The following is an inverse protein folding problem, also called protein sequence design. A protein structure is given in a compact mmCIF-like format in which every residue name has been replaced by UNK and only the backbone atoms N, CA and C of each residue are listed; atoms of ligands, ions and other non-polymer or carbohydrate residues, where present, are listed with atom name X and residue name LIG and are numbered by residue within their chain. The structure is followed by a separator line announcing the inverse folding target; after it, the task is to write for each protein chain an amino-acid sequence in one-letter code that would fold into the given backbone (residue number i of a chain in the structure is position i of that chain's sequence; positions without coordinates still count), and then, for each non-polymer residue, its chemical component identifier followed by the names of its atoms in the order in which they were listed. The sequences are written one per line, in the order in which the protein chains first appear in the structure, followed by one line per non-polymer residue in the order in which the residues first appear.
data_IF_789787543339
#
_entry.id   IF_789787543339
#
_cell.length_a   1.000
_cell.length_b   1.000
_cell.length_c   1.000
_cell.angle_alpha   90.00
_cell.angle_beta   90.00
_cell.angle_gamma   90.00
#
_symmetry.space_group_name_H-M   'P 1'
#
loop_
_entity.id
_entity.type
_entity.pdbx_description
1 polymer ?
#
# COMPACT_ATOMS: atom_id res chain seq x y z
N UNK A 1 20.40 5.45 32.43
CA UNK A 1 20.39 6.91 31.42
C UNK A 1 20.83 6.99 30.09
N UNK A 2 22.42 7.30 29.94
CA UNK A 2 22.93 6.88 28.35
C UNK A 2 22.24 6.36 26.88
N UNK A 3 21.70 5.08 27.92
CA UNK A 3 21.59 3.73 26.80
C UNK A 3 19.59 3.95 26.86
N UNK A 4 19.05 4.21 27.83
CA UNK A 4 17.53 4.90 27.79
C UNK A 4 17.09 6.09 26.51
N UNK A 5 18.55 6.96 26.79
CA UNK A 5 18.08 7.98 25.87
C UNK A 5 18.39 7.90 24.12
N UNK A 6 19.78 7.15 24.63
CA UNK A 6 20.03 6.45 22.59
C UNK A 6 18.77 5.80 22.21
N UNK A 7 18.04 5.34 23.18
CA UNK A 7 16.96 3.65 22.53
C UNK A 7 15.55 4.90 22.22
N UNK A 8 15.58 5.58 23.25
CA UNK A 8 14.33 7.16 22.92
C UNK A 8 14.60 7.90 22.27
N UNK A 9 16.14 8.25 21.46
CA UNK A 9 16.38 8.76 20.17
C UNK A 9 16.05 8.06 18.92
N UNK A 10 16.93 6.52 18.80
CA UNK A 10 16.47 5.52 17.75
C UNK A 10 15.04 5.34 17.61
N UNK A 11 14.23 5.05 18.30
CA UNK A 11 12.54 4.83 18.80
C UNK A 11 11.65 6.04 17.49
N UNK A 12 12.61 7.54 18.04
CA UNK A 12 11.79 8.83 17.62
C UNK A 12 12.33 8.72 15.93
N UNK A 13 13.17 8.45 15.70
CA UNK A 13 13.91 8.55 14.50
C UNK A 13 12.90 7.30 13.42
N UNK A 14 12.65 6.07 13.71
CA UNK A 14 11.74 5.05 13.37
C UNK A 14 10.62 5.16 12.56
N UNK A 15 10.11 5.74 14.12
CA UNK A 15 8.57 6.40 14.15
C UNK A 15 8.26 7.65 12.78
N UNK A 16 9.25 8.70 13.39
CA UNK A 16 9.02 9.92 12.51
C UNK A 16 9.37 9.12 10.84
N UNK A 17 10.24 8.10 10.80
CA UNK A 17 10.27 7.65 9.18
C UNK A 17 9.49 6.72 9.00
N UNK A 18 8.68 6.01 9.76
CA UNK A 18 7.26 5.22 9.46
C UNK A 18 6.47 6.25 8.73
N UNK A 19 5.99 7.43 9.78
CA UNK A 19 4.88 8.54 9.81
C UNK A 19 5.35 9.17 7.81
N UNK A 20 6.80 9.30 7.90
CA UNK A 20 7.09 10.05 6.74
C UNK A 20 6.62 9.30 5.61
N UNK A 21 7.12 7.76 5.48
CA UNK A 21 6.49 7.04 4.38
C UNK A 21 4.84 7.21 3.91
N UNK A 22 3.73 7.03 5.21
CA UNK A 22 2.49 7.36 4.93
C UNK A 22 2.29 8.24 4.39
N UNK A 23 2.67 9.49 4.85
CA UNK A 23 2.55 10.79 4.47
C UNK A 23 3.22 10.75 2.89
N UNK A 24 3.66 10.05 2.64
CA UNK A 24 4.51 10.60 1.13
C UNK A 24 3.12 9.48 0.24
N UNK A 25 2.69 8.57 0.93
CA UNK A 25 1.76 7.68 0.56
C UNK A 25 0.30 8.45 0.02
N UNK A 26 -0.20 9.29 0.79
CA UNK A 26 -1.31 9.81 0.69
C UNK A 26 -0.63 11.03 -0.19
N UNK A 27 0.12 12.07 -0.09
CA UNK A 27 0.93 12.69 -1.25
C UNK A 27 0.61 12.23 -2.34
N UNK A 28 1.34 11.40 -2.84
CA UNK A 28 1.45 10.80 -3.84
C UNK A 28 0.33 10.31 -4.57
N UNK A 29 -0.51 9.72 -3.73
CA UNK A 29 -2.17 9.66 -4.63
C UNK A 29 -2.52 11.30 -4.79
N UNK A 30 -2.80 12.33 -3.98
CA UNK A 30 -3.19 13.24 -4.35
C UNK A 30 -2.71 13.74 -5.50
N UNK A 31 -1.90 13.67 -5.98
CA UNK A 31 -1.14 14.17 -6.86
C UNK A 31 -1.16 13.47 -8.13
N UNK A 32 -1.37 11.83 -8.06
CA UNK A 32 -1.96 11.18 -8.83
C UNK A 32 -3.53 11.26 -9.59
N UNK A 33 -4.50 11.78 -8.28
CA UNK A 33 -5.79 12.10 -8.68
C UNK A 33 -5.84 13.61 -9.25
N UNK A 34 -4.90 14.25 -9.45
CA UNK A 34 -4.99 15.42 -10.15
C UNK A 34 -4.67 15.27 -11.42
N UNK A 35 -3.41 14.41 -11.24
CA UNK A 35 -3.35 14.27 -12.62
C UNK A 35 -4.50 13.20 -13.50
N UNK A 36 -4.99 12.26 -12.82
CA UNK A 36 -5.86 11.86 -13.85
C UNK A 36 -7.09 12.78 -14.09
N UNK A 37 -7.41 13.44 -13.07
CA UNK A 37 -8.71 14.31 -13.10
C UNK A 37 -8.45 15.18 -14.37
N UNK A 38 -6.93 15.87 -14.44
CA UNK A 38 -6.61 16.44 -15.67
C UNK A 38 -6.51 15.67 -16.82
N UNK A 39 -6.01 14.60 -16.85
CA UNK A 39 -6.03 14.05 -18.37
C UNK A 39 -7.37 13.15 -18.55
N UNK A 40 -8.36 12.95 -17.71
CA UNK A 40 -9.83 13.12 -17.99
C UNK A 40 -10.18 14.07 -19.07
N UNK A 41 -10.10 15.39 -18.13
CA UNK A 41 -10.54 16.45 -18.55
C UNK A 41 -9.82 16.72 -19.83
N UNK A 42 -8.35 16.56 -20.60
CA UNK A 42 -8.23 16.68 -21.33
C UNK A 42 -9.19 15.87 -22.41
N UNK A 43 -8.68 14.54 -22.19
CA UNK A 43 -9.78 13.27 -23.32
C UNK A 43 -11.01 13.56 -23.11
N UNK A 44 -11.90 14.28 -22.18
CA UNK A 44 -13.50 14.89 -22.69
C UNK A 44 -13.33 15.88 -23.50
N UNK A 45 -12.47 16.49 -23.17
CA UNK A 45 -12.81 17.91 -24.30
C UNK A 45 -12.36 17.90 -25.71
N UNK A 46 -11.11 17.04 -25.88
CA UNK A 46 -10.55 17.04 -27.44
C UNK A 46 -11.64 15.92 -28.36
N UNK A 47 -12.47 15.20 -27.67
CA UNK A 47 -13.34 14.22 -28.30
C UNK A 47 -12.66 13.23 -29.51
N UNK A 48 -11.52 12.73 -29.19
CA UNK A 48 -10.17 11.96 -29.84
C UNK A 48 -9.34 11.13 -28.99
N UNK A 49 -9.28 10.54 -28.67
CA UNK A 49 -8.95 9.57 -27.73
C UNK A 49 -7.52 8.90 -28.37
N UNK A 50 -6.61 9.98 -28.77
CA UNK A 50 -5.13 9.42 -29.06
C UNK A 50 -4.90 7.98 -27.95
N UNK A 51 -4.13 7.47 -28.53
CA UNK A 51 -3.97 5.65 -27.58
C UNK A 51 -2.78 6.34 -26.71
N UNK A 52 -2.27 7.44 -26.77
CA UNK A 52 -0.93 8.36 -26.11
C UNK A 52 -1.58 8.19 -24.76
N UNK A 53 -2.21 9.41 -24.67
CA UNK A 53 -3.42 9.61 -23.05
C UNK A 53 -3.48 8.60 -22.25
N UNK A 54 -4.41 7.28 -22.44
CA UNK A 54 -4.96 6.64 -21.91
C UNK A 54 -3.89 5.70 -21.87
N UNK A 55 -2.94 5.33 -22.30
CA UNK A 55 -1.67 4.37 -22.26
C UNK A 55 -0.61 4.90 -21.33
N UNK A 56 -0.63 6.73 -21.06
CA UNK A 56 0.48 7.23 -20.42
C UNK A 56 -0.27 6.97 -18.84
N UNK A 57 -1.85 7.56 -19.05
CA UNK A 57 -2.31 7.17 -17.22
C UNK A 57 -2.68 5.56 -17.04
N UNK A 58 -2.87 4.79 -18.19
CA UNK A 58 -2.15 3.21 -17.34
C UNK A 58 -0.96 2.92 -16.81
N UNK A 59 0.13 3.55 -17.62
CA UNK A 59 1.07 3.28 -16.87
C UNK A 59 1.82 3.99 -15.52
N UNK A 60 1.03 5.24 -15.37
CA UNK A 60 0.83 6.16 -14.33
C UNK A 60 0.31 5.35 -13.08
N UNK A 61 -0.49 4.30 -13.42
CA UNK A 61 -1.77 3.75 -12.17
C UNK A 61 -1.15 2.87 -12.01
N UNK A 62 0.07 1.88 -13.22
CA UNK A 62 0.51 1.13 -12.34
C UNK A 62 1.53 1.26 -11.62
N UNK A 63 2.44 2.24 -11.81
CA UNK A 63 3.19 3.06 -11.22
C UNK A 63 2.82 3.80 -9.53
N UNK A 64 1.36 4.24 -9.89
CA UNK A 64 0.47 4.10 -8.40
C UNK A 64 0.97 2.69 -7.44
N UNK A 65 0.11 2.35 -8.35
CA UNK A 65 -0.32 0.61 -7.57
C UNK A 65 0.96 0.19 -6.66
N UNK A 66 2.05 -0.05 -7.48
CA UNK A 66 3.39 -0.22 -7.54
C UNK A 66 3.85 0.39 -5.84
N UNK A 67 3.93 1.81 -6.21
CA UNK A 67 4.44 3.05 -5.08
C UNK A 67 3.75 2.70 -3.58
N UNK A 68 2.76 2.70 -3.64
CA UNK A 68 1.35 2.71 -2.81
C UNK A 68 1.62 1.77 -1.81
N UNK A 69 2.18 0.47 -2.53
CA UNK A 69 2.80 -1.31 -1.89
C UNK A 69 3.81 -1.27 -1.43
N UNK A 70 4.83 -0.67 -1.83
CA UNK A 70 5.96 -0.55 -1.42
C UNK A 70 6.35 0.37 -0.55
N UNK A 71 5.42 1.04 -0.58
CA UNK A 71 5.54 2.71 0.58
C UNK A 71 4.81 2.08 1.88
N UNK A 72 3.89 0.76 1.55
CA UNK A 72 2.99 0.52 3.11
C UNK A 72 4.01 -0.70 3.97
N UNK A 73 4.52 -1.65 3.38
CA UNK A 73 5.53 -2.00 3.04
C UNK A 73 7.08 -1.91 3.99
N UNK A 74 7.33 -0.53 3.63
CA UNK A 74 7.99 0.52 4.29
C UNK A 74 7.79 1.11 5.87
N UNK A 75 6.22 1.25 5.54
CA UNK A 75 5.61 1.57 7.13
C UNK A 75 5.80 1.02 7.88
N UNK A 76 5.31 -0.60 7.36
CA UNK A 76 5.39 -1.48 8.85
C UNK A 76 6.62 -1.88 9.26
N UNK A 77 7.66 -2.42 8.36
CA UNK A 77 9.06 -2.50 8.57
C UNK A 77 9.11 -1.52 9.88
N UNK A 78 9.44 -0.15 9.52
CA UNK A 78 10.08 0.98 10.37
C UNK A 78 8.76 1.24 11.58
N UNK A 79 7.85 0.58 11.20
CA UNK A 79 7.30 0.77 12.37
C UNK A 79 7.48 -0.28 13.54
N UNK A 80 7.48 -1.59 12.80
CA UNK A 80 7.81 -2.66 13.97
C UNK A 80 9.31 -2.78 14.14
N UNK A 81 9.80 -1.92 13.40
CA UNK A 81 11.68 -1.61 14.60
C UNK A 81 11.45 -0.76 15.36
N UNK A 82 10.66 0.31 15.91
CA UNK A 82 10.42 1.30 16.34
C UNK A 82 9.72 0.29 18.06
N UNK A 83 8.57 -0.17 17.01
CA UNK A 83 7.77 -0.80 19.05
C UNK A 83 9.28 -2.03 19.60
N UNK A 84 9.96 -2.24 18.58
CA UNK A 84 10.53 -3.08 19.01
C UNK A 84 12.06 -3.04 20.38
N UNK A 85 12.26 -1.92 20.15
CA UNK A 85 13.14 -0.88 20.66
C UNK A 85 12.55 -0.38 21.81
N UNK A 86 11.32 -0.04 21.78
CA UNK A 86 10.59 0.21 22.87
C UNK A 86 10.34 -0.49 23.80
N UNK A 87 9.68 -1.98 23.14
CA UNK A 87 9.70 -2.78 24.35
C UNK A 87 11.29 -3.82 24.77
N UNK A 88 11.78 -3.61 24.39
CA UNK A 88 13.41 -4.34 24.81
C UNK A 88 13.84 -3.37 25.38
N UNK A 89 14.16 -2.54 25.16
CA UNK A 89 14.82 -0.92 26.29
C UNK A 89 14.14 -0.34 27.31
N UNK A 90 13.20 -0.23 26.81
CA UNK A 90 11.85 0.56 28.21
C UNK A 90 10.82 -0.17 28.75
N UNK A 91 10.91 -1.26 28.74
CA UNK A 91 9.65 -1.95 29.23
C UNK A 91 8.38 -1.69 29.39
N UNK A 92 7.54 -0.74 28.20
CA UNK A 92 6.59 0.26 28.14
C UNK A 92 5.98 -0.91 27.28
N UNK A 93 4.64 -1.17 27.87
CA UNK A 93 4.07 -2.10 26.74
C UNK A 93 3.34 -2.26 25.83
N UNK A 94 3.38 -3.20 25.24
CA UNK A 94 3.02 -4.01 24.08
C UNK A 94 2.38 -2.76 22.48
N UNK A 95 3.21 -2.19 21.92
CA UNK A 95 2.50 -1.09 20.99
C UNK A 95 2.27 -2.06 19.43
N UNK A 96 2.67 -3.12 19.68
CA UNK A 96 1.63 -4.15 18.60
C UNK A 96 0.24 -4.07 18.50
N UNK A 97 -0.60 -3.71 19.06
CA UNK A 97 -1.69 -3.42 18.98
C UNK A 97 -1.95 -2.39 17.61
N UNK A 98 -1.24 -1.26 17.72
CA UNK A 98 -0.63 -0.36 16.25
C UNK A 98 -0.40 -0.66 15.12
N UNK A 99 0.53 -1.91 15.69
CA UNK A 99 1.15 -2.75 14.49
C UNK A 99 0.32 -4.28 13.56
N UNK A 100 -0.73 -4.33 14.25
CA UNK A 100 -1.05 -5.97 13.86
C UNK A 100 -2.37 -5.40 13.42
N UNK A 101 -2.83 -4.24 13.69
CA UNK A 101 -4.12 -3.81 13.20
C UNK A 101 -5.02 -4.45 13.99
N UNK A 102 -5.87 -3.78 15.34
CA UNK A 102 -6.50 -3.94 16.38
C UNK A 102 -6.04 -5.47 17.02
N UNK A 103 -6.16 -4.91 18.16
CA UNK A 103 -6.51 -6.37 19.86
C UNK A 103 -7.73 -7.36 19.60
N UNK A 104 -7.89 -6.95 18.59
CA UNK A 104 -9.43 -7.69 18.65
C UNK A 104 -9.05 -9.01 18.06
N UNK A 105 -9.37 -10.53 18.75
CA UNK A 105 -9.27 -11.39 17.71
C UNK A 105 -10.54 -12.16 17.61
N UNK A 106 -10.46 -12.30 16.04
CA UNK A 106 -11.95 -12.63 15.72
C UNK A 106 -12.40 -12.12 14.51
N UNK A 107 -13.66 -12.23 13.69
CA UNK A 107 -14.17 -11.96 12.23
C UNK A 107 -14.42 -10.18 12.74
N UNK A 108 -14.29 -9.57 13.70
CA UNK A 108 -14.26 -7.96 13.69
C UNK A 108 -12.73 -7.71 13.44
N UNK A 109 -11.71 -8.31 14.44
CA UNK A 109 -10.26 -7.85 13.87
C UNK A 109 -10.52 -8.00 12.34
N UNK A 110 -10.49 -9.17 12.28
CA UNK A 110 -10.46 -9.29 10.55
C UNK A 110 -11.34 -8.75 9.54
N UNK A 111 -12.27 -8.21 9.66
CA UNK A 111 -12.42 -7.06 9.36
C UNK A 111 -12.37 -6.24 9.19
N UNK A 112 -11.95 -5.21 10.67
CA UNK A 112 -11.59 -3.92 10.75
C UNK A 112 -9.44 -4.07 9.97
N UNK A 113 -9.24 -5.17 10.03
CA UNK A 113 -7.75 -5.24 8.77
C UNK A 113 -8.10 -5.42 7.55
N UNK A 114 -9.28 -6.26 7.02
CA UNK A 114 -9.54 -6.13 5.60
C UNK A 114 -10.33 -4.52 5.13
N UNK A 115 -10.52 -3.48 5.92
CA UNK A 115 -10.58 -2.34 5.28
C UNK A 115 -9.92 -1.80 6.18
N UNK A 116 -8.57 -1.60 6.27
CA UNK A 116 -7.21 -0.66 6.16
C UNK A 116 -7.36 0.31 5.35
N UNK A 117 -6.96 1.53 5.64
CA UNK A 117 -6.90 2.64 4.49
C UNK A 117 -6.07 2.20 3.10
N UNK A 118 -5.34 1.02 3.64
CA UNK A 118 -4.17 0.49 2.24
C UNK A 118 -4.71 0.00 1.20
N UNK A 119 -5.95 -1.02 1.76
CA UNK A 119 -6.79 -1.73 1.40
C UNK A 119 -7.27 -0.59 0.12
N UNK A 120 -8.11 0.43 0.67
CA UNK A 120 -8.83 1.34 0.30
C UNK A 120 -7.66 1.93 -0.83
N UNK A 121 -7.05 2.12 -0.96
CA UNK A 121 -5.81 2.60 -1.67
C UNK A 121 -5.70 1.73 -2.88
N UNK A 122 -5.17 0.38 -2.47
CA UNK A 122 -5.00 -0.42 -3.58
C UNK A 122 -6.37 -0.62 -4.65
N UNK A 123 -7.30 -0.61 -3.74
CA UNK A 123 -9.03 -0.50 -4.57
C UNK A 123 -8.81 0.77 -5.71
N UNK A 124 -8.83 1.40 -4.97
CA UNK A 124 -8.57 2.85 -6.06
C UNK A 124 -7.87 2.38 -7.48
N UNK A 125 -6.47 2.43 -6.77
CA UNK A 125 -5.57 2.15 -8.01
C UNK A 125 -6.03 1.07 -8.90
N UNK A 126 -6.51 -0.27 -8.47
CA UNK A 126 -6.93 -1.21 -9.42
C UNK A 126 -8.36 -0.27 -9.95
N UNK A 127 -9.26 0.02 -9.76
CA UNK A 127 -9.97 1.25 -10.73
C UNK A 127 -9.32 1.50 -11.60
N UNK A 128 -8.58 2.26 -11.28
CA UNK A 128 -7.86 3.51 -12.16
C UNK A 128 -7.22 2.54 -13.42
N UNK A 129 -6.45 1.49 -12.82
CA UNK A 129 -5.87 0.89 -14.02
C UNK A 129 -6.89 0.15 -14.89
N UNK A 130 -8.00 -0.28 -14.38
CA UNK A 130 -8.97 -1.27 -15.25
C UNK A 130 -10.00 -0.17 -16.45
N UNK A 131 -10.12 1.50 -15.65
CA UNK A 131 -10.79 2.66 -15.99
C UNK A 131 -9.81 2.79 -17.26
N UNK A 132 -8.53 3.09 -16.85
CA UNK A 132 -7.65 3.28 -18.36
C UNK A 132 -7.15 1.91 -19.39
N UNK A 133 -7.30 1.01 -18.98
CA UNK A 133 -7.37 0.13 -19.95
C UNK A 133 -8.63 -0.11 -20.95
N UNK A 134 -9.73 -0.18 -19.85
CA UNK A 134 -10.91 0.31 -21.25
C UNK A 134 -11.12 1.97 -21.90
N UNK A 135 -10.59 2.93 -21.49
CA UNK A 135 -10.22 4.10 -22.59
C UNK A 135 -9.19 3.66 -23.63
N UNK A 136 -8.25 2.87 -23.10
CA UNK A 136 -7.02 2.58 -24.47
C UNK A 136 -7.66 1.78 -25.61
N UNK A 137 -8.99 0.48 -25.01
CA UNK A 137 -9.78 -0.14 -26.08
C UNK A 137 -10.77 1.10 -27.05
N UNK A 138 -11.57 2.13 -26.39
CA UNK A 138 -12.25 2.78 -26.57
C UNK A 138 -11.42 3.61 -27.94
N UNK A 139 -10.06 3.86 -27.82
CA UNK A 139 -9.18 4.23 -28.32
C UNK A 139 -9.34 3.98 -30.08
N UNK A 140 -9.65 2.32 -30.17
CA UNK A 140 -9.22 1.65 -31.35
C UNK A 140 -10.49 1.61 -31.92
N UNK A 141 -11.78 2.26 -31.74
CA UNK A 141 -13.20 2.37 -32.19
C UNK A 141 -13.91 0.82 -31.86
N UNK A 142 -13.51 0.52 -31.04
CA UNK A 142 -13.67 -1.00 -30.86
C UNK A 142 -15.41 -1.46 -30.45
N UNK A 143 -15.86 -2.08 -30.37
CA UNK A 143 -17.39 -2.39 -29.98
C UNK A 143 -17.18 -2.50 -28.24
N UNK A 144 -18.69 -1.80 -28.17
CA UNK A 144 -18.48 -1.83 -26.00
C UNK A 144 -18.33 -2.66 -25.41
N UNK A 145 -18.99 -3.92 -25.50
CA UNK A 145 -19.09 -5.40 -24.87
C UNK A 145 -17.39 -5.41 -24.85
N UNK A 146 -16.53 -5.57 -25.68
CA UNK A 146 -15.10 -4.94 -25.66
C UNK A 146 -14.36 -4.66 -24.28
N UNK A 147 -14.77 -3.10 -24.33
CA UNK A 147 -14.58 -2.32 -23.58
C UNK A 147 -14.71 -2.79 -22.09
N UNK A 148 -16.24 -3.36 -21.53
CA UNK A 148 -16.68 -3.92 -20.95
C UNK A 148 -15.85 -5.09 -20.09
N UNK A 149 -15.57 -5.65 -21.40
CA UNK A 149 -14.65 -6.97 -20.84
C UNK A 149 -13.45 -6.78 -20.83
N UNK A 150 -12.72 -6.06 -21.47
CA UNK A 150 -11.24 -5.71 -21.18
C UNK A 150 -11.32 -4.76 -19.50
N UNK A 151 -12.00 -3.92 -19.37
CA UNK A 151 -12.47 -3.07 -18.05
C UNK A 151 -12.56 -4.26 -17.03
N UNK A 152 -13.91 -5.00 -16.81
CA UNK A 152 -13.56 -6.23 -15.79
C UNK A 152 -11.94 -7.49 -15.76
N UNK A 153 -12.02 -7.59 -16.63
CA UNK A 153 -10.57 -8.70 -17.17
C UNK A 153 -9.53 -8.58 -16.70
N UNK A 154 -9.15 -7.15 -16.69
CA UNK A 154 -8.46 -6.32 -16.53
C UNK A 154 -8.00 -6.19 -14.63
N UNK A 155 -9.00 -5.44 -14.20
CA UNK A 155 -9.30 -5.58 -12.94
C UNK A 155 -9.72 -6.72 -12.38
N UNK A 156 -10.11 -7.89 -12.68
CA UNK A 156 -10.12 -9.09 -12.41
C UNK A 156 -8.59 -9.55 -12.11
N UNK A 157 -8.24 -9.65 -13.22
CA UNK A 157 -6.31 -10.01 -13.55
C UNK A 157 -5.61 -9.09 -12.38
N UNK A 158 -5.76 -7.78 -11.93
CA UNK A 158 -4.90 -7.19 -11.27
C UNK A 158 -5.23 -7.12 -9.72
N UNK A 159 -6.41 -7.57 -9.92
CA UNK A 159 -7.43 -7.94 -8.09
C UNK A 159 -5.74 -9.35 -7.68
N UNK A 160 -6.29 -10.38 -9.09
CA UNK A 160 -5.65 -11.63 -8.67
C UNK A 160 -4.43 -11.28 -8.45
N UNK A 161 -3.32 -10.50 -9.41
CA UNK A 161 -1.99 -10.30 -9.00
C UNK A 161 -1.47 -9.62 -8.08
N UNK A 162 -2.41 -8.74 -7.42
CA UNK A 162 -2.26 -8.21 -5.88
C UNK A 162 -1.93 -8.95 -4.50
N UNK A 163 -2.96 -10.25 -5.13
CA UNK A 163 -3.45 -10.90 -3.79
C UNK A 163 -2.71 -11.98 -3.91
N UNK A 164 -2.45 -12.85 -5.06
CA UNK A 164 -0.80 -13.80 -5.37
C UNK A 164 -0.02 -12.91 -4.95
N UNK A 165 0.48 -12.23 -5.61
CA UNK A 165 1.94 -11.66 -5.61
C UNK A 165 2.45 -10.76 -4.27
N UNK A 166 1.97 -9.73 -4.28
CA UNK A 166 2.09 -8.37 -3.30
C UNK A 166 1.59 -8.77 -2.19
N UNK A 167 0.03 -9.07 -2.06
CA UNK A 167 -0.16 -9.66 -0.83
C UNK A 167 0.61 -10.47 0.24
N UNK A 168 0.97 -11.24 -1.04
CA UNK A 168 2.10 -12.54 -0.10
C UNK A 168 2.79 -11.69 0.24
N UNK A 169 4.35 -11.07 -0.49
CA UNK A 169 5.43 -10.76 -0.23
C UNK A 169 5.30 -9.79 0.73
N UNK A 170 4.27 -8.77 1.29
CA UNK A 170 3.48 -8.05 2.39
C UNK A 170 3.47 -9.51 3.78
N UNK A 171 2.78 -10.21 3.50
CA UNK A 171 3.35 -11.25 4.75
C UNK A 171 4.00 -12.04 4.95
N UNK A 172 5.24 -12.43 4.02
CA UNK A 172 6.37 -12.58 3.92
C UNK A 172 7.59 -11.30 4.52
N UNK A 173 7.05 -10.22 4.51
CA UNK A 173 8.01 -9.28 5.06
C UNK A 173 7.57 -8.70 6.20
N UNK A 174 6.18 -9.23 6.67
CA UNK A 174 5.54 -9.44 8.05
C UNK A 174 5.94 -10.26 8.59
N UNK A 175 6.21 -11.95 8.73
CA UNK A 175 6.62 -12.90 9.12
C UNK A 175 8.06 -13.11 9.44
N UNK A 176 9.16 -12.79 8.48
CA UNK A 176 10.53 -12.76 8.77
C UNK A 176 11.04 -11.25 10.12
N UNK A 177 10.42 -10.58 10.07
CA UNK A 177 9.91 -9.78 11.06
C UNK A 177 10.10 -10.54 12.18
N UNK A 178 9.04 -11.07 12.80
CA UNK A 178 8.60 -11.31 13.96
C UNK A 178 9.43 -12.87 14.23
N UNK A 179 9.70 -13.19 13.29
CA UNK A 179 10.62 -14.87 13.67
C UNK A 179 12.19 -14.00 14.09
N UNK A 180 12.36 -13.23 13.53
CA UNK A 180 13.86 -12.48 14.09
C UNK A 180 13.72 -11.54 15.71
N UNK A 181 12.38 -11.62 16.00
CA UNK A 181 12.57 -10.67 17.14
C UNK A 181 12.19 -11.80 18.73
N UNK A 182 11.60 -12.87 17.41
CA UNK A 182 11.17 -13.78 18.84
C UNK A 182 12.33 -14.79 18.99
N UNK A 183 13.41 -14.78 18.18
CA UNK A 183 14.43 -15.67 18.45
C UNK A 183 15.62 -15.04 19.27
N UNK A 184 15.49 -14.02 19.19
CA UNK A 184 16.18 -12.53 19.97
C UNK A 184 15.88 -12.68 21.18
N UNK A 185 14.23 -13.05 22.06
CA UNK A 185 14.10 -13.01 22.95
C UNK A 185 14.52 -14.67 23.91
N UNK A 186 14.28 -15.56 22.87
CA UNK A 186 14.66 -16.94 23.49
C UNK A 186 16.11 -17.09 23.85
N UNK A 187 16.88 -16.45 23.43
CA UNK A 187 17.92 -16.32 23.11
C UNK A 187 18.38 -15.38 24.68
N UNK A 188 17.32 -14.78 24.82
CA UNK A 188 18.22 -13.94 26.54
C UNK A 188 17.38 -14.55 27.43
N UNK A 189 16.22 -15.42 27.56
CA UNK A 189 16.30 -16.50 28.86
C UNK A 189 17.29 -17.54 28.58
N UNK A 190 17.57 -17.83 27.82
CA UNK A 190 18.59 -19.31 28.74
C UNK A 190 20.18 -18.61 28.66
#
# INVERSE_FOLDING_TARGET
MKREESAYVAFGQYWMQARHQENTRLWLTNVLIVIFAALIGVTAWRGSIYWYIPSFGLALAFFGLFANHALRVLFIRYSRVAATLMDIELGMGDYRRFLEGGGERGLKGAWETLWTLHAAFVAFYLFAVAAWAALLVMTRDIAVWAVIVTFFGTLLLFTIFYWQVLWRREQEAETQAILRHKRAREKKQD
#
